data_IF_673711231193
#
_entry.id   IF_673711231193
#
_cell.length_a   1.000
_cell.length_b   1.000
_cell.length_c   1.000
_cell.angle_alpha   90.00
_cell.angle_beta   90.00
_cell.angle_gamma   90.00
#
_symmetry.space_group_name_H-M   'P 1'
#
loop_
_entity.id
_entity.type
_entity.pdbx_description
1 polymer ?
#
# COMPACT_ATOMS: atom_id res chain seq x y z
N UNK A 1 27.56 11.40 -4.27
CA UNK A 1 27.47 10.82 -2.31
C UNK A 1 26.25 9.83 -2.45
N UNK A 2 26.43 8.68 -1.69
CA UNK A 2 25.20 8.16 -0.99
C UNK A 2 24.55 8.91 0.10
N UNK A 3 23.43 8.93 -0.25
CA UNK A 3 22.86 9.82 1.00
C UNK A 3 22.57 8.82 2.00
N UNK A 4 23.60 8.88 3.18
CA UNK A 4 22.75 8.47 4.25
C UNK A 4 21.33 8.19 5.16
N UNK A 5 20.52 7.29 4.67
CA UNK A 5 19.16 7.27 5.37
C UNK A 5 19.57 6.46 6.88
N UNK A 6 18.48 7.09 7.64
CA UNK A 6 18.10 6.70 8.97
C UNK A 6 17.29 5.55 8.43
N UNK A 7 17.72 3.75 9.04
CA UNK A 7 17.46 3.12 8.50
C UNK A 7 15.80 2.65 9.17
N UNK A 8 15.07 3.74 9.52
CA UNK A 8 13.76 4.15 10.61
C UNK A 8 12.40 4.24 9.22
N UNK A 9 13.25 4.57 8.20
CA UNK A 9 12.47 5.08 7.01
C UNK A 9 12.21 3.87 5.73
N UNK A 10 12.80 2.95 6.11
CA UNK A 10 12.17 1.66 5.54
C UNK A 10 11.31 0.55 5.38
N UNK A 11 10.41 0.91 4.16
CA UNK A 11 9.12 -0.15 4.29
C UNK A 11 9.70 -1.77 4.59
N UNK A 12 10.41 -2.31 4.26
CA UNK A 12 11.13 -3.27 4.50
C UNK A 12 11.71 -3.71 5.62
N UNK A 13 11.54 -2.41 6.89
CA UNK A 13 12.34 -2.26 7.76
C UNK A 13 11.09 -2.89 8.88
N UNK A 14 11.28 -4.09 9.35
CA UNK A 14 10.50 -4.94 10.30
C UNK A 14 10.08 -4.29 11.75
N UNK A 15 10.04 -3.09 11.74
CA UNK A 15 9.54 -2.38 12.82
C UNK A 15 8.73 -1.16 12.20
N UNK A 16 6.92 -1.34 12.67
CA UNK A 16 6.45 -0.28 12.19
C UNK A 16 6.56 1.33 13.35
N UNK A 17 7.97 1.19 13.25
CA UNK A 17 8.30 2.89 14.09
C UNK A 17 7.73 3.89 13.46
N UNK A 18 6.91 3.86 12.83
CA UNK A 18 6.00 4.95 12.33
C UNK A 18 4.61 5.22 13.38
N UNK A 19 4.11 4.31 13.99
CA UNK A 19 3.38 4.55 15.41
C UNK A 19 4.04 4.66 16.28
N UNK A 20 3.46 5.60 17.29
CA UNK A 20 4.14 5.90 18.41
C UNK A 20 4.35 4.42 19.43
N UNK A 21 5.01 3.87 20.53
CA UNK A 21 5.18 3.24 21.20
C UNK A 21 3.82 2.85 21.83
N UNK A 22 3.96 4.37 22.38
CA UNK A 22 2.96 4.82 23.33
C UNK A 22 1.36 5.08 23.08
N UNK A 23 0.92 5.13 21.85
CA UNK A 23 0.10 4.43 20.88
C UNK A 23 -0.70 3.30 20.91
N UNK A 24 0.66 2.62 20.86
CA UNK A 24 0.15 0.69 20.87
C UNK A 24 0.31 0.32 22.54
N UNK A 25 1.06 0.75 23.25
CA UNK A 25 0.95 0.65 24.72
C UNK A 25 -0.65 0.97 25.28
N UNK A 26 -1.19 1.99 25.25
CA UNK A 26 -2.12 3.02 25.68
C UNK A 26 -3.72 1.73 24.88
N UNK A 27 -3.29 1.63 23.97
CA UNK A 27 -4.45 0.57 23.28
C UNK A 27 -4.19 -0.88 23.63
N UNK A 28 -2.77 -1.53 23.76
CA UNK A 28 -3.29 -2.76 24.63
C UNK A 28 -3.62 -2.94 25.77
N UNK A 29 -3.41 -1.67 26.65
CA UNK A 29 -4.01 -1.53 27.69
C UNK A 29 -5.85 -0.96 27.99
N UNK A 30 -6.21 -0.49 26.95
CA UNK A 30 -7.40 -0.56 26.99
C UNK A 30 -8.32 -1.55 26.35
N UNK A 31 -7.79 -2.47 25.48
CA UNK A 31 -8.37 -3.72 24.91
C UNK A 31 -7.74 -4.71 25.58
N UNK A 32 -7.24 -5.01 26.45
CA UNK A 32 -6.43 -6.07 27.71
C UNK A 32 -7.86 -6.36 28.02
N UNK A 33 -8.34 -7.44 27.78
CA UNK A 33 -9.77 -8.01 28.37
C UNK A 33 -9.37 -8.27 29.94
N UNK A 34 -9.90 -8.59 30.95
CA UNK A 34 -9.53 -8.66 32.42
C UNK A 34 -9.55 -10.05 32.46
N UNK A 35 -9.95 -11.42 31.51
CA UNK A 35 -9.75 -12.47 31.30
C UNK A 35 -9.14 -13.51 30.40
N UNK A 36 -8.43 -12.42 29.11
CA UNK A 36 -7.36 -13.34 28.03
C UNK A 36 -6.51 -13.57 28.34
N UNK A 37 -5.99 -15.05 28.20
CA UNK A 37 -5.15 -15.81 28.80
C UNK A 37 -3.76 -15.24 27.50
N UNK A 38 -3.79 -14.48 26.80
CA UNK A 38 -3.18 -13.96 25.80
C UNK A 38 -2.97 -12.67 25.95
N UNK A 39 -1.31 -13.01 26.43
CA UNK A 39 -1.26 -10.65 26.57
C UNK A 39 -0.27 -10.63 25.28
N UNK A 40 -0.48 -9.84 24.45
CA UNK A 40 0.16 -9.44 23.07
C UNK A 40 1.18 -8.28 23.46
N UNK A 41 2.64 -8.74 23.38
CA UNK A 41 3.43 -7.38 23.42
C UNK A 41 3.58 -6.31 22.49
N UNK A 42 4.38 -5.77 23.34
CA UNK A 42 4.64 -4.44 22.08
C UNK A 42 5.12 -4.73 21.03
N UNK A 43 6.22 -5.34 20.67
CA UNK A 43 7.03 -5.72 19.71
C UNK A 43 6.47 -6.76 18.79
N UNK A 44 5.57 -7.59 18.87
CA UNK A 44 4.52 -8.63 18.41
C UNK A 44 3.46 -7.74 17.58
N UNK A 45 2.78 -6.22 17.91
CA UNK A 45 2.09 -5.76 17.59
C UNK A 45 2.68 -5.17 16.76
N UNK A 46 3.78 -4.85 16.92
CA UNK A 46 4.76 -4.01 15.89
C UNK A 46 5.05 -4.63 14.55
N UNK A 47 5.19 -6.29 14.80
CA UNK A 47 5.10 -6.67 13.83
C UNK A 47 4.10 -6.81 13.02
N UNK A 48 2.96 -6.78 13.65
CA UNK A 48 1.49 -7.18 12.71
C UNK A 48 1.36 -6.22 12.05
N UNK A 49 1.87 -4.82 12.71
CA UNK A 49 1.48 -3.70 11.95
C UNK A 49 2.13 -3.33 11.04
N UNK A 50 3.40 -3.55 10.79
CA UNK A 50 4.75 -4.08 10.06
C UNK A 50 3.92 -4.42 8.50
N UNK A 51 3.84 -6.07 8.90
CA UNK A 51 2.46 -6.98 8.03
C UNK A 51 1.62 -5.68 7.08
N UNK A 52 0.64 -4.99 8.06
CA UNK A 52 -0.62 -4.38 7.04
C UNK A 52 0.17 -3.52 6.58
N UNK A 53 1.35 -2.59 7.03
CA UNK A 53 1.93 -1.41 6.32
C UNK A 53 2.25 -2.14 4.97
N UNK A 54 3.08 -3.61 4.88
CA UNK A 54 3.60 -4.04 3.47
C UNK A 54 2.58 -4.36 2.50
N UNK A 55 1.54 -5.07 3.01
CA UNK A 55 0.15 -5.21 2.16
C UNK A 55 -0.30 -3.97 1.91
N UNK A 56 -0.63 -3.05 2.76
CA UNK A 56 -1.53 -1.82 2.01
C UNK A 56 -0.42 -1.22 0.79
N UNK A 57 1.00 -1.12 1.00
CA UNK A 57 1.60 -1.12 -0.59
C UNK A 57 1.61 -1.78 -1.30
N UNK A 58 1.74 -2.95 -0.66
CA UNK A 58 1.36 -3.90 -2.13
C UNK A 58 0.09 -3.82 -2.87
N UNK A 59 -1.37 -3.65 -2.17
CA UNK A 59 -2.58 -3.42 -2.53
C UNK A 59 -2.60 -1.76 -3.09
N UNK A 60 -1.71 -1.41 -3.24
CA UNK A 60 -2.05 0.13 -3.63
C UNK A 60 -2.53 0.43 -4.98
N UNK A 61 -2.30 -0.25 -6.01
CA UNK A 61 -2.76 -0.03 -7.19
C UNK A 61 -4.44 -0.59 -6.90
N UNK A 62 -4.63 -1.63 -6.23
CA UNK A 62 -6.43 -1.86 -6.19
C UNK A 62 -7.05 -0.86 -5.17
N UNK A 63 -6.52 -0.10 -4.55
CA UNK A 63 -6.83 1.18 -3.57
C UNK A 63 -6.94 1.91 -4.35
N UNK A 64 -6.24 2.82 -5.37
CA UNK A 64 -6.70 3.45 -6.81
C UNK A 64 -7.65 3.09 -7.30
N UNK A 65 -8.34 1.51 -7.60
CA UNK A 65 -9.09 1.35 -8.33
C UNK A 65 -10.48 1.85 -7.75
N UNK A 66 -10.02 1.31 -6.61
CA UNK A 66 -11.35 1.21 -5.25
C UNK A 66 -11.72 2.79 -5.49
N UNK A 67 -10.95 3.90 -5.08
CA UNK A 67 -11.15 5.07 -5.05
C UNK A 67 -11.45 5.42 -6.35
N UNK A 68 -11.17 5.08 -7.18
CA UNK A 68 -11.49 5.92 -8.90
C UNK A 68 -12.89 4.81 -8.97
N UNK A 69 -13.38 3.95 -8.46
CA UNK A 69 -14.96 3.71 -8.65
C UNK A 69 -15.84 3.87 -7.61
N UNK A 70 -14.93 4.67 -6.69
CA UNK A 70 -15.89 5.41 -5.24
C UNK A 70 -16.30 4.34 -4.17
N UNK A 71 -15.80 2.95 -4.57
CA UNK A 71 -15.65 2.22 -3.26
C UNK A 71 -15.02 2.07 -1.93
N UNK A 72 -13.96 2.88 -1.94
CA UNK A 72 -13.19 3.91 -0.92
C UNK A 72 -12.82 5.01 -1.30
N UNK A 73 -12.64 6.08 0.10
CA UNK A 73 -12.01 6.99 -0.35
C UNK A 73 -10.35 7.75 0.12
N UNK A 74 -10.21 8.71 -0.03
CA UNK A 74 -8.73 9.51 0.87
C UNK A 74 -9.63 10.42 1.54
N UNK A 75 -9.58 9.61 2.87
CA UNK A 75 -10.29 10.47 4.04
C UNK A 75 -9.08 11.42 4.41
N UNK A 76 -7.61 11.42 4.41
CA UNK A 76 -6.41 12.04 4.63
C UNK A 76 -5.23 11.66 3.77
N UNK A 77 -4.96 12.95 4.07
CA UNK A 77 -3.49 12.68 3.03
C UNK A 77 -2.56 13.68 3.65
N UNK A 78 -1.09 13.72 3.88
CA UNK A 78 -0.14 14.48 3.73
C UNK A 78 1.13 14.11 3.86
N UNK A 79 2.06 14.52 3.92
CA UNK A 79 3.37 14.12 3.41
C UNK A 79 3.81 13.09 3.97
N UNK A 80 3.15 12.61 5.28
CA UNK A 80 3.79 11.01 5.54
C UNK A 80 2.71 9.79 5.65
N UNK A 81 1.93 10.55 5.64
CA UNK A 81 0.56 9.48 5.62
C UNK A 81 -0.55 9.89 4.82
N UNK A 82 -1.11 8.41 4.67
CA UNK A 82 -2.76 8.60 3.94
C UNK A 82 -3.43 7.54 4.70
N UNK A 83 -4.85 8.17 4.78
CA UNK A 83 -6.02 7.12 5.53
C UNK A 83 -6.61 7.31 4.40
N UNK A 84 -6.49 5.66 3.90
CA UNK A 84 -8.09 4.87 3.28
C UNK A 84 -9.13 4.66 4.26
N UNK A 85 -10.48 5.44 4.00
CA UNK A 85 -11.06 5.04 4.34
C UNK A 85 -11.87 3.77 3.17
N UNK A 86 -12.18 2.53 4.30
CA UNK A 86 -12.62 1.41 3.38
C UNK A 86 -14.22 0.75 4.04
N UNK A 87 -14.49 1.80 4.56
CA UNK A 87 -16.24 1.74 4.54
C UNK A 87 -16.31 0.34 5.90
N UNK A 88 -17.10 0.02 6.16
CA UNK A 88 -17.22 -1.02 7.29
C UNK A 88 -17.27 -2.28 6.42
N UNK A 89 -16.51 -2.89 5.43
CA UNK A 89 -16.40 -3.87 4.76
C UNK A 89 -15.08 -4.57 5.02
N UNK A 90 -13.92 -3.87 5.40
CA UNK A 90 -12.41 -4.26 5.07
C UNK A 90 -11.94 -3.83 6.59
N UNK A 91 -11.55 -4.30 7.63
CA UNK A 91 -10.52 -4.24 8.21
C UNK A 91 -8.91 -4.23 8.18
N UNK A 92 -8.63 -3.36 8.85
CA UNK A 92 -6.91 -3.62 8.81
C UNK A 92 -6.52 -4.66 9.54
N UNK A 93 -7.03 -5.18 9.83
CA UNK A 93 -7.01 -6.23 10.84
C UNK A 93 -6.99 -7.83 9.93
N UNK A 94 -8.04 -7.61 8.91
CA UNK A 94 -8.51 -8.74 8.18
C UNK A 94 -7.10 -8.95 7.16
N UNK A 95 -6.15 -8.29 6.75
CA UNK A 95 -5.06 -8.42 6.34
C UNK A 95 -3.88 -9.22 7.30
N UNK A 96 -3.93 -9.60 8.15
CA UNK A 96 -3.32 -10.63 8.71
C UNK A 96 -3.30 -11.65 8.98
N UNK A 97 -4.95 -12.61 7.87
CA UNK A 97 -4.68 -13.35 7.37
C UNK A 97 -3.79 -14.21 6.46
N UNK A 98 -2.76 -13.42 6.08
CA UNK A 98 -1.78 -13.51 4.85
C UNK A 98 -0.42 -13.50 6.04
N UNK A 99 -0.46 -13.47 7.57
CA UNK A 99 0.81 -13.65 7.67
C UNK A 99 1.36 -14.51 8.38
N UNK A 100 2.67 -15.04 7.98
CA UNK A 100 3.46 -15.98 8.27
C UNK A 100 4.29 -15.95 9.27
N UNK A 101 4.51 -14.87 9.75
CA UNK A 101 5.27 -14.53 10.59
C UNK A 101 5.37 -15.32 12.44
N UNK A 102 6.02 -15.46 13.21
CA UNK A 102 6.37 -15.84 14.43
C UNK A 102 4.85 -15.55 15.23
N UNK A 103 4.57 -14.80 15.16
CA UNK A 103 2.99 -14.18 15.80
C UNK A 103 2.11 -14.93 15.72
N UNK A 104 1.50 -15.13 16.77
CA UNK A 104 0.07 -16.62 16.83
C UNK A 104 -0.90 -15.22 16.31
N UNK A 105 -1.33 -15.52 15.30
CA UNK A 105 -2.86 -14.20 14.51
C UNK A 105 -4.18 -14.60 15.41
N UNK A 106 -4.80 -13.63 16.02
CA UNK A 106 -6.26 -14.39 16.65
C UNK A 106 -6.81 -13.10 16.46
N UNK A 107 -7.99 -13.15 16.83
CA UNK A 107 -8.90 -12.23 16.72
C UNK A 107 -8.82 -11.18 17.82
N UNK A 108 -7.82 -11.53 18.79
CA UNK A 108 -7.84 -10.29 19.79
C UNK A 108 -6.48 -9.44 19.40
N UNK A 109 -5.48 -10.39 18.30
CA UNK A 109 -4.78 -9.36 17.34
C UNK A 109 -5.08 -8.65 16.33
N UNK A 110 -6.08 -9.06 15.58
CA UNK A 110 -6.32 -8.10 14.69
C UNK A 110 -7.72 -7.18 15.20
N UNK A 111 -8.25 -7.21 16.17
CA UNK A 111 -9.14 -5.99 17.17
C UNK A 111 -7.92 -4.78 17.61
N UNK A 112 -6.89 -5.74 18.02
CA UNK A 112 -5.89 -4.53 18.60
C UNK A 112 -5.05 -3.65 17.18
N UNK A 113 -4.95 -4.53 16.08
CA UNK A 113 -4.42 -3.68 15.03
C UNK A 113 -5.05 -2.36 14.72
N UNK A 114 -6.82 -3.15 14.43
CA UNK A 114 -7.76 -2.50 14.19
C UNK A 114 -8.05 -1.00 15.09
N UNK A 115 -7.95 -1.19 16.28
CA UNK A 115 -8.28 -0.06 17.09
C UNK A 115 -6.84 0.41 16.98
N UNK A 116 -5.32 0.16 16.56
CA UNK A 116 -4.43 0.91 16.29
C UNK A 116 -4.48 1.95 16.05
N UNK A 117 -5.14 1.12 14.04
CA UNK A 117 -5.12 2.02 13.19
C UNK A 117 -6.36 2.84 13.51
N UNK A 118 -7.36 2.89 13.94
CA UNK A 118 -8.33 3.63 14.18
C UNK A 118 -8.03 5.02 15.04
N UNK A 119 -7.02 4.86 16.14
CA UNK A 119 -6.69 5.27 16.92
C UNK A 119 -6.02 6.34 16.82
N UNK A 120 -4.67 5.81 15.78
CA UNK A 120 -3.77 6.84 14.96
C UNK A 120 -4.59 7.74 13.91
N UNK A 121 -5.79 7.26 13.38
CA UNK A 121 -6.82 8.27 12.47
C UNK A 121 -7.10 9.15 13.41
N UNK A 122 -7.72 9.02 14.31
CA UNK A 122 -8.29 10.24 15.09
C UNK A 122 -7.53 10.63 15.56
N UNK A 123 -6.10 10.88 15.99
CA UNK A 123 -4.91 11.91 16.22
C UNK A 123 -4.57 12.55 14.87
N UNK A 124 -4.64 11.86 13.72
CA UNK A 124 -4.21 12.58 12.40
C UNK A 124 -5.54 13.75 12.26
N UNK A 125 -6.88 13.56 12.22
CA UNK A 125 -7.59 14.38 12.16
C UNK A 125 -8.66 14.88 12.73
N UNK A 126 -8.74 14.67 13.74
CA UNK A 126 -9.02 14.74 14.73
C UNK A 126 -10.88 14.29 14.69
N UNK A 127 -11.03 13.07 14.25
CA UNK A 127 -12.72 12.94 13.91
C UNK A 127 -12.69 11.10 14.14
N UNK A 128 -14.13 11.39 14.39
CA UNK A 128 -14.90 9.86 15.30
C UNK A 128 -14.51 9.00 13.97
N UNK A 129 -14.38 7.96 14.22
CA UNK A 129 -14.47 6.84 12.98
C UNK A 129 -15.25 5.99 13.51
N UNK A 130 -16.53 5.90 14.33
CA UNK A 130 -17.44 5.07 14.94
C UNK A 130 -18.27 4.03 13.81
N UNK A 131 -18.27 4.70 12.54
CA UNK A 131 -18.87 4.16 11.67
C UNK A 131 -18.19 3.20 10.51
N UNK A 132 -16.85 3.32 10.47
CA UNK A 132 -16.01 2.85 9.78
C UNK A 132 -14.32 2.48 9.89
N UNK A 133 -14.21 1.96 9.61
CA UNK A 133 -12.43 1.05 9.44
C UNK A 133 -11.32 2.15 8.85
N UNK A 134 -10.60 3.01 9.32
CA UNK A 134 -9.97 3.45 9.36
C UNK A 134 -8.67 3.21 9.00
N UNK A 135 -8.04 3.04 7.55
CA UNK A 135 -6.69 1.99 7.19
C UNK A 135 -5.58 3.38 6.86
N UNK A 136 -4.77 3.86 8.40
CA UNK A 136 -3.50 4.28 8.65
C UNK A 136 -2.38 4.02 7.89
N UNK A 137 -1.72 4.16 6.56
CA UNK A 137 -0.73 3.55 5.49
C UNK A 137 0.50 5.10 5.82
N UNK A 138 1.34 4.84 6.14
CA UNK A 138 2.81 5.64 6.18
C UNK A 138 2.74 5.86 4.68
N UNK A 139 2.95 6.81 4.12
CA UNK A 139 3.53 7.05 2.54
C UNK A 139 4.98 6.51 2.94
N UNK A 140 5.15 5.18 1.45
CA UNK A 140 6.93 5.23 1.18
C UNK A 140 7.20 6.38 0.60
N UNK A 141 9.05 6.41 0.62
CA UNK A 141 8.90 7.86 0.51
C UNK A 141 8.95 7.87 -1.23
N UNK A 142 8.57 8.70 -1.64
CA UNK A 142 7.83 8.83 -3.23
C UNK A 142 8.75 8.17 -4.14
N UNK A 143 10.06 8.50 -4.26
CA UNK A 143 10.67 7.30 -5.15
C UNK A 143 10.58 5.52 -5.32
N UNK A 144 9.99 4.78 -3.99
CA UNK A 144 10.02 3.78 -3.57
C UNK A 144 8.40 3.59 -4.07
N UNK A 145 7.73 4.11 -3.71
CA UNK A 145 6.40 4.21 -3.84
C UNK A 145 6.07 4.40 -5.82
N UNK A 146 7.36 5.18 -6.87
CA UNK A 146 6.90 5.49 -7.77
C UNK A 146 7.69 4.47 -8.85
N UNK A 147 8.57 3.80 -7.65
CA UNK A 147 9.32 2.68 -8.43
C UNK A 147 8.69 1.82 -8.40
N UNK A 148 7.95 1.66 -7.13
CA UNK A 148 7.51 -0.02 -7.30
C UNK A 148 5.72 0.06 -7.98
N UNK A 149 4.99 1.13 -8.32
CA UNK A 149 3.88 1.17 -8.52
C UNK A 149 4.34 1.23 -9.82
N UNK A 150 5.61 2.01 -10.32
CA UNK A 150 5.94 1.52 -12.29
C UNK A 150 6.35 0.35 -12.17
N UNK A 151 6.94 -0.49 -11.82
CA UNK A 151 7.54 -1.94 -12.36
C UNK A 151 5.95 -2.86 -11.80
N UNK A 152 5.42 -2.63 -10.58
CA UNK A 152 3.67 -3.33 -10.43
C UNK A 152 2.91 -2.92 -11.97
N UNK A 153 2.74 -1.80 -12.06
CA UNK A 153 1.92 -1.14 -13.20
C UNK A 153 2.49 -1.75 -14.73
N UNK A 154 3.87 -1.99 -14.82
CA UNK A 154 4.52 -2.42 -16.05
C UNK A 154 4.48 -3.42 -15.91
N UNK A 155 4.26 -4.93 -14.86
CA UNK A 155 4.02 -6.12 -14.83
C UNK A 155 2.58 -6.35 -15.21
N UNK A 156 1.76 -5.41 -14.52
CA UNK A 156 0.35 -5.76 -14.94
C UNK A 156 0.09 -5.58 -16.44
N UNK A 157 0.67 -4.24 -16.79
CA UNK A 157 0.56 -4.12 -18.62
C UNK A 157 1.16 -4.70 -19.14
N UNK A 158 2.21 -5.38 -18.29
CA UNK A 158 2.91 -6.57 -19.54
C UNK A 158 2.26 -8.05 -19.71
N UNK A 159 1.63 -8.02 -18.80
CA UNK A 159 0.24 -9.79 -18.49
C UNK A 159 -0.63 -9.17 -19.69
N UNK A 160 -1.35 -8.29 -19.47
CA UNK A 160 -2.62 -7.95 -20.38
C UNK A 160 -1.69 -7.83 -22.44
N UNK A 161 -0.43 -7.27 -21.91
CA UNK A 161 0.18 -7.16 -23.85
C UNK A 161 0.80 -8.09 -23.64
N UNK A 162 1.24 -9.14 -23.37
CA UNK A 162 1.96 -10.42 -23.49
C UNK A 162 3.71 -9.85 -23.04
N UNK A 163 3.99 -8.86 -23.07
CA UNK A 163 6.05 -8.56 -22.77
C UNK A 163 5.88 -7.44 -22.18
N UNK A 164 7.09 -7.31 -21.00
CA UNK A 164 7.34 -6.28 -20.39
C UNK A 164 7.75 -5.28 -21.66
N UNK A 165 8.23 -5.08 -22.22
CA UNK A 165 8.62 -4.35 -23.40
C UNK A 165 7.34 -3.11 -23.38
N UNK A 166 6.29 -4.38 -23.69
CA UNK A 166 5.06 -3.57 -24.56
C UNK A 166 4.09 -2.99 -22.98
N UNK A 167 4.64 -3.68 -21.75
CA UNK A 167 3.93 -3.32 -20.43
C UNK A 167 4.42 -1.82 -20.12
N UNK A 168 6.15 -1.19 -20.19
CA UNK A 168 7.21 -0.32 -20.27
C UNK A 168 6.25 0.67 -21.31
N UNK A 169 6.18 0.34 -22.44
CA UNK A 169 5.60 1.22 -23.30
C UNK A 169 4.06 1.92 -22.96
N UNK A 170 4.00 1.11 -22.91
CA UNK A 170 1.96 1.53 -22.23
C UNK A 170 2.14 2.20 -21.57
N UNK A 171 2.80 1.98 -19.84
CA UNK A 171 3.24 2.80 -18.94
C UNK A 171 3.20 4.00 -19.17
N UNK A 172 4.90 4.23 -20.09
CA UNK A 172 5.42 5.25 -20.09
C UNK A 172 4.02 6.46 -20.78
N UNK A 173 3.35 6.28 -22.40
CA UNK A 173 2.64 6.55 -23.04
C UNK A 173 1.02 6.97 -22.33
N UNK A 174 0.74 5.62 -21.70
CA UNK A 174 -0.84 5.83 -21.73
C UNK A 174 -1.35 6.10 -20.14
N UNK A 175 -0.25 5.85 -19.08
CA UNK A 175 -0.43 5.81 -17.79
C UNK A 175 0.22 7.56 -17.87
N UNK A 176 1.66 7.15 -18.20
CA UNK A 176 2.52 8.67 -17.24
C UNK A 176 2.08 9.81 -18.29
N UNK A 177 1.65 9.88 -19.43
CA UNK A 177 1.17 10.23 -20.61
C UNK A 177 1.99 11.32 -21.71
N UNK A 178 3.38 10.54 -21.44
CA UNK A 178 4.47 11.09 -22.32
C UNK A 178 4.32 10.88 -23.97
N UNK A 179 4.77 11.53 -24.99
CA UNK A 179 4.37 11.36 -25.76
C UNK A 179 5.13 10.18 -26.79
N UNK A 180 4.70 9.55 -28.01
CA UNK A 180 5.01 8.46 -28.52
C UNK A 180 7.06 8.79 -28.89
N UNK A 181 6.68 9.95 -29.23
CA UNK A 181 8.28 10.61 -30.13
C UNK A 181 9.10 10.73 -28.71
N UNK A 182 8.67 11.77 -27.97
CA UNK A 182 9.56 11.77 -26.31
C UNK A 182 10.24 10.70 -25.85
N UNK A 183 9.30 9.31 -25.85
CA UNK A 183 9.35 8.10 -25.15
C UNK A 183 10.53 7.16 -26.12
N UNK A 184 10.70 7.08 -27.08
CA UNK A 184 10.70 6.83 -28.66
C UNK A 184 12.54 7.60 -28.10
N UNK A 185 12.71 8.72 -28.39
CA UNK A 185 13.98 9.57 -28.31
C UNK A 185 14.27 8.87 -26.84
N UNK A 186 13.59 8.69 -25.33
CA UNK A 186 14.68 8.52 -24.14
C UNK A 186 14.94 6.93 -24.05
N UNK A 187 14.63 6.04 -25.16
CA UNK A 187 15.12 4.30 -25.50
C UNK A 187 15.54 4.29 -26.81
N UNK A 188 16.19 5.19 -27.45
CA UNK A 188 16.52 5.02 -28.60
C UNK A 188 16.27 3.98 -30.10
N UNK A 189 15.05 4.16 -29.91
CA UNK A 189 13.83 3.48 -30.56
C UNK A 189 13.68 4.71 -31.80
N UNK A 190 12.83 4.16 -32.74
CA UNK A 190 11.72 4.85 -33.35
C UNK A 190 10.67 4.72 -32.84
N UNK A 191 10.03 6.02 -33.12
CA UNK A 191 8.57 6.51 -32.90
C UNK A 191 7.26 5.13 -33.35
N UNK A 192 7.95 4.71 -34.53
CA UNK A 192 7.18 3.47 -35.18
C UNK A 192 7.64 2.59 -34.31
N UNK A 193 8.82 2.18 -33.93
CA UNK A 193 8.54 0.88 -33.17
C UNK A 193 8.07 1.11 -31.50
N UNK A 194 7.75 2.17 -30.79
CA UNK A 194 7.27 2.50 -30.24
C UNK A 194 5.33 2.14 -30.40
N UNK A 195 4.77 3.02 -31.10
CA UNK A 195 3.34 2.81 -32.06
C UNK A 195 3.33 1.20 -32.09
N UNK A 196 4.15 0.62 -32.84
CA UNK A 196 3.79 -1.31 -33.21
C UNK A 196 3.75 -1.30 -31.88
N UNK A 197 4.56 -1.42 -31.04
CA UNK A 197 4.51 -2.02 -29.48
C UNK A 197 3.40 -2.21 -28.53
N UNK A 198 2.54 -0.94 -28.58
CA UNK A 198 1.59 -0.57 -28.34
C UNK A 198 0.31 -1.39 -29.48
N UNK A 199 -0.01 -1.09 -30.65
CA UNK A 199 -0.97 -1.61 -30.98
C UNK A 199 -0.94 -3.14 -30.74
N UNK A 200 0.39 -3.61 -31.05
CA UNK A 200 0.33 -5.78 -30.72
C UNK A 200 -0.08 -5.98 -29.16
N UNK A 201 0.06 -4.98 -28.24
CA UNK A 201 -0.32 -5.21 -26.71
C UNK A 201 -1.75 -5.09 -27.21
N UNK A 202 -2.63 -4.73 -27.39
CA UNK A 202 -4.42 -4.17 -27.73
C UNK A 202 -4.99 -5.09 -28.42
N UNK A 203 -4.31 -6.01 -29.72
CA UNK A 203 -4.71 -7.19 -30.34
C UNK A 203 -4.57 -8.56 -29.67
N UNK A 204 -3.17 -8.70 -28.91
CA UNK A 204 -3.57 -9.87 -28.25
C UNK A 204 -4.70 -9.76 -27.03
N UNK A 205 -4.73 -8.88 -26.42
CA UNK A 205 -5.67 -8.68 -25.34
C UNK A 205 -6.90 -9.18 -26.06
N UNK A 206 -7.43 -8.82 -26.82
CA UNK A 206 -8.70 -8.73 -27.52
C UNK A 206 -9.17 -10.43 -28.25
N UNK A 207 -8.06 -11.70 -28.11
CA UNK A 207 -7.95 -12.42 -28.71
C UNK A 207 -7.81 -14.03 -27.66
N UNK A 208 -8.01 -13.67 -26.74
CA UNK A 208 -8.56 -14.60 -25.29
C UNK A 208 -10.02 -14.01 -24.65
#
# INVERSE_FOLDING_TARGET
>A
MPIDYPKDADPHCKRAKFIPDKLIQDTLEETAQPHSSQSHELEEIRDLLSHCQHRAVEAWDYWLDSIGRGEGSIAFEDESFIIVDQGQHERPGDHLDTYEGSVDVDESAEDIVTAIHTAMAQVLTHDSWDDSYAYVIRKPPLWQITEEHAVRRIGSLARDRGSVGRGTDAFAVDVYGESQQSWADKTDRTRQAVNNSLKRGNQSAASE
#
